data_IF_111662961130
#
_entry.id   IF_111662961130
#
_cell.length_a   1.000
_cell.length_b   1.000
_cell.length_c   1.000
_cell.angle_alpha   90.00
_cell.angle_beta   90.00
_cell.angle_gamma   90.00
#
_symmetry.space_group_name_H-M   'P 1'
#
loop_
_entity.id
_entity.type
_entity.pdbx_description
1 polymer ?
#
# COMPACT_ATOMS: atom_id res chain seq x y z
N UNK A 1 -11.55 9.06 31.02
CA UNK A 1 -10.46 9.02 29.62
C UNK A 1 -11.92 8.26 28.95
N UNK A 2 -12.19 9.04 27.86
CA UNK A 2 -13.55 7.84 26.69
C UNK A 2 -12.82 6.78 26.10
N UNK A 3 -13.21 5.90 25.77
CA UNK A 3 -11.99 4.82 25.28
C UNK A 3 -11.82 5.17 23.61
N UNK A 4 -10.81 4.62 23.60
CA UNK A 4 -9.89 5.02 22.15
C UNK A 4 -10.74 4.37 21.26
N UNK A 5 -11.14 5.00 19.96
CA UNK A 5 -11.46 3.87 18.89
C UNK A 5 -11.20 3.11 18.34
N UNK A 6 -11.79 2.34 17.69
CA UNK A 6 -10.99 0.80 17.45
C UNK A 6 -10.98 1.21 15.69
N UNK A 7 -9.87 0.23 15.18
CA UNK A 7 -9.74 1.42 13.55
C UNK A 7 -9.52 -0.82 12.63
N UNK A 8 -10.40 -0.90 12.10
CA UNK A 8 -10.81 -2.57 11.06
C UNK A 8 -10.10 -2.04 10.04
N UNK A 9 -9.95 -2.61 9.26
CA UNK A 9 -9.88 -2.39 7.80
C UNK A 9 -9.71 -4.05 7.09
N UNK A 10 -10.38 -4.14 5.91
CA UNK A 10 -10.68 -5.39 5.12
C UNK A 10 -10.14 -4.94 3.84
N UNK A 11 -9.30 -6.08 3.52
CA UNK A 11 -8.24 -6.48 2.50
C UNK A 11 -8.91 -7.87 1.69
N UNK A 12 -8.14 -7.93 0.51
CA UNK A 12 -8.60 -8.65 -0.30
C UNK A 12 -8.29 -8.21 -1.96
N UNK A 13 -8.58 -9.59 -2.74
CA UNK A 13 -8.31 -9.20 -4.30
C UNK A 13 -9.89 -8.88 -4.69
N UNK A 14 -10.14 -8.25 -5.81
CA UNK A 14 -10.83 -7.69 -6.60
C UNK A 14 -12.55 -8.85 -6.48
N UNK A 15 -13.94 -8.30 -6.29
CA UNK A 15 -14.63 -9.25 -6.62
C UNK A 15 -14.92 -10.11 -5.11
N UNK A 16 -13.81 -9.95 -3.77
CA UNK A 16 -13.77 -10.59 -2.82
C UNK A 16 -14.84 -10.76 -1.71
N UNK A 17 -15.68 -8.90 -2.26
CA UNK A 17 -17.29 -9.08 -1.19
C UNK A 17 -16.40 -7.96 -0.05
N UNK A 18 -15.96 -7.02 0.15
CA UNK A 18 -15.06 -6.43 0.76
C UNK A 18 -16.16 -5.38 1.41
N UNK A 19 -16.05 -4.68 0.35
CA UNK A 19 -17.46 -3.40 0.57
C UNK A 19 -18.79 -3.83 1.19
N UNK A 20 -19.45 -5.10 0.88
CA UNK A 20 -20.83 -5.44 1.26
C UNK A 20 -20.60 -6.42 2.69
N UNK A 21 -19.30 -6.72 3.08
CA UNK A 21 -19.04 -6.92 4.27
C UNK A 21 -18.73 -5.96 5.51
N UNK A 22 -17.64 -4.82 4.64
CA UNK A 22 -18.03 -3.64 5.43
C UNK A 22 -19.44 -3.33 5.87
N UNK A 23 -20.24 -3.45 5.53
CA UNK A 23 -22.19 -2.81 5.32
C UNK A 23 -22.66 -3.60 6.37
N UNK A 24 -21.94 -4.64 6.71
CA UNK A 24 -22.45 -5.95 7.78
C UNK A 24 -22.05 -5.73 8.82
N UNK A 25 -20.35 -5.08 8.95
CA UNK A 25 -19.93 -5.00 10.16
C UNK A 25 -20.80 -3.74 10.86
N UNK A 26 -20.67 -3.01 9.66
CA UNK A 26 -21.19 -1.28 9.91
C UNK A 26 -22.60 -1.35 11.01
N UNK A 27 -23.44 -2.43 10.28
CA UNK A 27 -24.83 -2.30 11.14
C UNK A 27 -24.94 -3.01 12.02
N UNK A 28 -23.57 -4.00 12.45
CA UNK A 28 -23.27 -4.98 13.60
C UNK A 28 -22.92 -3.59 14.90
N UNK A 29 -21.91 -2.95 14.46
CA UNK A 29 -21.83 -1.80 15.64
C UNK A 29 -22.24 -0.76 15.81
N UNK A 30 -23.26 -0.86 14.55
CA UNK A 30 -24.54 0.89 14.89
C UNK A 30 -25.67 0.22 15.69
N UNK A 31 -25.85 -1.04 15.74
CA UNK A 31 -27.20 -1.57 16.60
C UNK A 31 -26.36 -2.26 17.99
N UNK A 32 -25.20 -1.76 18.11
CA UNK A 32 -24.13 -1.64 19.69
C UNK A 32 -24.42 -0.21 19.82
N UNK A 33 -25.02 0.63 19.95
CA UNK A 33 -24.90 2.54 19.47
C UNK A 33 -23.46 2.86 19.78
N UNK A 34 -22.71 2.15 18.35
CA UNK A 34 -21.28 3.20 18.36
C UNK A 34 -21.43 3.91 16.89
N UNK A 35 -20.61 4.89 17.17
CA UNK A 35 -20.34 5.98 16.05
C UNK A 35 -19.34 4.66 15.05
N UNK A 36 -20.03 4.85 13.52
CA UNK A 36 -19.18 4.27 12.71
C UNK A 36 -18.62 5.03 11.78
N UNK A 37 -17.82 4.98 11.11
CA UNK A 37 -16.99 5.75 9.96
C UNK A 37 -16.37 4.75 8.80
N UNK A 38 -17.33 4.47 8.06
CA UNK A 38 -16.97 3.77 6.66
C UNK A 38 -16.18 4.50 5.82
N UNK A 39 -15.09 4.13 5.61
CA UNK A 39 -14.37 4.58 4.75
C UNK A 39 -13.36 3.83 3.58
N UNK A 40 -12.61 4.32 2.76
CA UNK A 40 -11.85 3.53 1.45
C UNK A 40 -10.68 4.04 0.88
N UNK A 41 -10.01 3.28 1.11
CA UNK A 41 -8.01 3.83 0.04
C UNK A 41 -8.01 3.15 -0.98
N UNK A 42 -7.58 3.92 -1.97
CA UNK A 42 -7.50 5.57 -2.48
C UNK A 42 -8.97 5.91 -2.38
N UNK A 43 -9.40 7.19 -1.79
CA UNK A 43 -10.33 7.78 -2.07
C UNK A 43 -11.49 8.33 -0.63
N UNK A 44 -11.32 8.00 0.12
CA UNK A 44 -11.91 8.37 1.40
C UNK A 44 -12.07 9.99 1.50
N UNK A 45 -11.29 10.77 0.82
CA UNK A 45 -11.71 12.30 0.69
C UNK A 45 -11.92 12.71 -0.47
N UNK A 46 -11.95 14.23 -0.67
CA UNK A 46 -11.94 14.92 -1.58
C UNK A 46 -10.58 15.14 -2.78
N UNK A 47 -9.63 15.13 -1.20
CA UNK A 47 -8.10 14.69 -2.38
C UNK A 47 -7.95 13.36 -3.28
N UNK A 48 -8.65 12.47 -2.28
CA UNK A 48 -7.96 11.45 -2.55
C UNK A 48 -8.64 10.56 -3.52
N UNK A 49 -10.37 11.20 -4.35
CA UNK A 49 -10.82 11.39 -5.10
C UNK A 49 -10.01 11.54 -6.44
N UNK A 50 -9.29 12.36 -5.92
CA UNK A 50 -8.86 13.26 -7.49
C UNK A 50 -7.17 11.95 -7.16
N UNK A 51 -6.60 11.66 -6.52
CA UNK A 51 -5.28 10.73 -6.53
C UNK A 51 -6.15 9.22 -7.08
N UNK A 52 -7.10 8.79 -6.13
CA UNK A 52 -7.90 7.13 -6.82
C UNK A 52 -8.54 7.48 -8.41
N UNK A 53 -8.55 8.39 -9.55
CA UNK A 53 -8.91 8.67 -10.31
C UNK A 53 -7.56 8.58 -11.56
N UNK A 54 -6.38 9.05 -11.02
CA UNK A 54 -5.14 9.27 -11.75
C UNK A 54 -4.68 7.85 -11.58
N UNK A 55 -4.28 6.79 -10.44
CA UNK A 55 -4.23 5.41 -10.10
C UNK A 55 -4.78 4.48 -11.15
N UNK A 56 -6.26 4.60 -10.81
CA UNK A 56 -6.75 3.81 -11.57
C UNK A 56 -7.45 4.07 -13.32
N UNK A 57 -7.30 5.20 -13.34
CA UNK A 57 -8.27 6.31 -14.72
C UNK A 57 -6.82 7.19 -15.33
N UNK A 58 -5.45 7.03 -14.80
CA UNK A 58 -4.42 7.58 -15.33
C UNK A 58 -3.75 6.99 -16.88
N UNK A 59 -2.41 7.34 -17.07
CA UNK A 59 -1.91 6.72 -18.05
C UNK A 59 -1.58 5.17 -17.66
N UNK A 60 -1.32 4.47 -18.60
CA UNK A 60 -0.76 2.91 -18.37
C UNK A 60 0.60 2.97 -18.32
N UNK A 61 1.27 4.14 -18.57
CA UNK A 61 2.77 4.33 -18.29
C UNK A 61 3.17 4.72 -16.87
N UNK A 62 2.05 4.61 -16.27
CA UNK A 62 2.82 5.37 -14.76
C UNK A 62 3.58 4.31 -13.78
N UNK A 63 5.13 5.13 -14.26
CA UNK A 63 5.93 4.00 -12.97
C UNK A 63 5.02 3.88 -11.73
N UNK A 64 6.03 2.43 -11.33
CA UNK A 64 5.36 1.90 -10.45
C UNK A 64 5.87 3.02 -8.81
N UNK A 65 7.01 3.08 -8.89
CA UNK A 65 7.28 4.38 -7.88
C UNK A 65 6.34 5.56 -7.79
N UNK A 66 6.19 5.75 -8.41
CA UNK A 66 4.91 7.18 -8.72
C UNK A 66 3.46 6.42 -8.41
N UNK A 67 3.24 5.48 -8.54
CA UNK A 67 1.96 4.80 -8.00
C UNK A 67 1.96 4.64 -6.53
N UNK A 68 2.95 4.43 -5.96
CA UNK A 68 3.10 3.86 -4.74
C UNK A 68 2.88 5.37 -4.00
N UNK A 69 3.79 6.40 -4.43
CA UNK A 69 3.77 7.69 -3.76
C UNK A 69 2.60 8.73 -3.25
N UNK A 70 1.58 8.15 -4.87
CA UNK A 70 0.58 8.79 -5.30
C UNK A 70 -0.86 7.87 -3.80
N UNK A 71 -0.43 6.32 -3.41
CA UNK A 71 -1.00 6.03 -2.65
C UNK A 71 -0.70 6.58 -1.51
N UNK A 72 0.30 6.65 -0.96
CA UNK A 72 1.09 6.83 -0.09
C UNK A 72 -0.03 8.46 0.55
N UNK A 73 0.23 9.53 -0.18
CA UNK A 73 -0.02 10.57 -0.54
C UNK A 73 -1.46 10.89 0.14
N UNK A 74 -2.17 10.10 -0.81
CA UNK A 74 -3.90 9.73 -0.28
C UNK A 74 -3.58 9.65 1.41
N UNK A 75 -3.08 8.38 1.46
CA UNK A 75 -3.47 7.72 2.91
C UNK A 75 -2.79 8.81 3.72
N UNK A 76 -1.55 9.08 3.76
CA UNK A 76 -1.65 10.21 4.79
C UNK A 76 -2.55 11.87 4.88
N UNK A 77 -3.26 11.81 3.72
CA UNK A 77 -4.06 12.81 3.96
C UNK A 77 -5.26 12.36 4.87
N UNK A 78 -5.33 11.38 4.23
CA UNK A 78 -6.84 10.78 4.58
C UNK A 78 -6.61 10.22 6.23
N UNK A 79 -6.20 9.49 6.73
CA UNK A 79 -5.13 9.26 7.70
C UNK A 79 -5.61 10.92 8.80
N UNK A 80 -4.67 11.95 8.42
CA UNK A 80 -4.54 13.15 9.26
C UNK A 80 -6.07 13.83 9.58
N UNK A 81 -7.14 13.48 8.44
CA UNK A 81 -8.23 14.02 8.03
C UNK A 81 -9.36 13.71 8.56
N UNK A 82 -9.24 12.28 8.64
CA UNK A 82 -10.52 11.44 8.81
C UNK A 82 -10.18 10.66 9.80
N UNK A 83 -9.23 9.24 9.24
CA UNK A 83 -9.04 8.22 10.32
C UNK A 83 -8.95 8.58 12.03
N UNK A 84 -7.65 9.42 11.94
CA UNK A 84 -6.84 9.67 13.75
C UNK A 84 -7.86 10.79 14.14
N UNK A 85 -9.03 11.53 13.44
CA UNK A 85 -9.61 12.39 14.11
C UNK A 85 -10.82 11.44 14.76
N UNK A 86 -11.01 10.65 13.98
CA UNK A 86 -12.74 9.12 14.11
C UNK A 86 -12.39 8.67 15.35
N UNK A 87 -10.74 8.04 15.54
CA UNK A 87 -10.14 7.75 16.32
C UNK A 87 -10.21 7.61 17.89
N UNK A 88 -9.15 9.03 17.66
CA UNK A 88 -9.77 10.25 18.77
C UNK A 88 -10.72 10.61 19.79
N UNK A 89 -12.20 10.40 18.62
CA UNK A 89 -13.37 10.54 19.72
C UNK A 89 -13.98 9.39 20.37
N UNK A 90 -13.35 8.09 19.99
CA UNK A 90 -13.89 7.18 20.13
C UNK A 90 -14.73 6.27 19.02
N UNK A 91 -15.43 6.68 17.85
CA UNK A 91 -15.30 5.95 16.72
C UNK A 91 -14.70 4.61 16.33
N UNK A 92 -15.47 3.78 15.48
CA UNK A 92 -15.31 2.89 14.88
C UNK A 92 -14.98 2.82 13.30
N UNK A 93 -13.55 2.80 13.24
CA UNK A 93 -13.42 3.21 11.94
C UNK A 93 -13.55 1.59 11.05
N UNK A 94 -14.28 1.94 10.04
CA UNK A 94 -14.11 0.46 8.86
C UNK A 94 -13.68 0.68 7.69
N UNK A 95 -12.30 0.36 7.00
CA UNK A 95 -11.97 0.87 6.26
C UNK A 95 -11.82 -0.10 4.76
N UNK A 96 -12.07 -0.11 3.35
CA UNK A 96 -11.86 -0.85 2.57
C UNK A 96 -10.47 -0.15 2.16
N UNK A 97 -9.62 -1.75 2.23
CA UNK A 97 -7.97 -1.40 1.95
C UNK A 97 -7.33 -0.09 3.03
N UNK A 98 -6.01 -0.79 2.83
CA UNK A 98 -5.25 0.26 3.80
C UNK A 98 -4.15 -0.31 3.48
N UNK A 99 -2.84 -0.22 4.34
CA UNK A 99 -1.12 -0.31 4.39
C UNK A 99 -1.24 -1.85 3.76
N UNK A 100 -1.87 -3.02 4.13
CA UNK A 100 -1.57 -4.16 3.83
C UNK A 100 -1.61 -4.36 1.91
N UNK A 101 -3.11 -3.46 1.67
CA UNK A 101 -2.81 -3.60 -0.19
C UNK A 101 -1.56 -3.21 -0.57
N UNK A 102 -1.14 -1.63 -0.31
CA UNK A 102 0.01 -1.80 -0.81
C UNK A 102 1.57 -2.16 -0.86
N UNK A 103 1.44 -3.24 0.53
CA UNK A 103 2.57 -4.05 0.72
C UNK A 103 2.28 -5.80 -0.89
N UNK A 104 0.90 -5.91 -0.49
CA UNK A 104 0.53 -6.17 -1.55
C UNK A 104 0.94 -6.49 -3.15
N UNK A 105 0.39 -4.95 -3.27
CA UNK A 105 0.23 -4.33 -4.90
C UNK A 105 1.66 -3.67 -5.23
N UNK A 106 1.99 -3.22 -4.69
CA UNK A 106 2.89 -2.20 -4.99
C UNK A 106 4.16 -2.80 -4.06
N UNK A 107 4.55 -3.80 -2.81
CA UNK A 107 5.60 -4.42 -2.26
C UNK A 107 6.23 -4.86 -3.32
N UNK A 108 4.60 -6.66 -3.54
CA UNK A 108 4.87 -7.60 -3.83
C UNK A 108 4.88 -7.67 -5.16
N UNK A 109 3.88 -7.13 -5.91
CA UNK A 109 3.24 -7.65 -7.37
C UNK A 109 4.22 -6.42 -8.40
N UNK A 110 4.22 -5.34 -7.68
CA UNK A 110 5.02 -4.62 -8.59
C UNK A 110 6.48 -4.38 -8.24
N UNK A 111 6.99 -5.55 -7.56
CA UNK A 111 7.71 -5.79 -6.91
C UNK A 111 9.06 -4.79 -6.39
N UNK A 112 8.37 -3.42 -5.89
CA UNK A 112 9.22 -2.54 -4.86
C UNK A 112 9.90 -2.74 -3.68
N UNK A 113 9.42 -4.07 -3.24
CA UNK A 113 9.65 -4.64 -2.01
C UNK A 113 9.37 -4.18 -0.67
N UNK A 114 8.87 -5.05 0.07
CA UNK A 114 7.52 -4.87 0.84
C UNK A 114 8.04 -4.24 2.26
N UNK A 115 9.11 -4.52 2.33
CA UNK A 115 9.91 -3.92 3.87
C UNK A 115 10.16 -2.09 3.49
N UNK A 116 10.64 -1.95 1.92
CA UNK A 116 10.70 -0.06 1.37
C UNK A 116 9.05 0.67 1.44
N UNK A 117 7.81 0.30 0.99
CA UNK A 117 6.72 0.22 0.75
C UNK A 117 5.89 0.29 2.32
N UNK A 118 6.69 -1.00 3.39
CA UNK A 118 6.00 -0.76 4.71
C UNK A 118 6.48 0.15 5.46
N UNK A 119 7.87 0.90 5.30
CA UNK A 119 8.53 1.82 5.79
C UNK A 119 7.96 3.14 4.98
N UNK A 120 7.70 2.85 4.04
CA UNK A 120 6.84 4.63 3.20
C UNK A 120 5.67 4.81 3.81
N UNK A 121 4.85 3.08 3.80
CA UNK A 121 3.64 3.28 4.45
C UNK A 121 3.07 4.04 6.12
N UNK A 122 4.29 3.31 6.71
CA UNK A 122 4.31 3.46 8.32
C UNK A 122 4.39 4.96 8.81
N UNK A 123 5.23 5.95 7.86
CA UNK A 123 6.11 7.19 7.53
C UNK A 123 4.97 7.52 7.18
N UNK A 124 4.05 7.48 6.52
CA UNK A 124 2.98 8.10 5.68
C UNK A 124 1.58 8.59 6.73
N UNK A 125 1.58 7.01 7.50
CA UNK A 125 0.76 7.54 8.60
C UNK A 125 1.13 7.34 10.16
N UNK A 126 2.22 7.88 10.29
CA UNK A 126 2.48 7.88 11.56
C UNK A 126 3.02 6.57 12.81
N UNK A 127 2.58 5.44 11.89
CA UNK A 127 2.84 4.49 12.69
C UNK A 127 1.76 3.82 12.89
N UNK A 128 0.44 4.64 12.41
CA UNK A 128 -1.03 3.85 12.47
C UNK A 128 -1.40 3.05 11.78
N UNK A 129 -1.47 1.81 12.33
CA UNK A 129 -2.09 0.27 12.06
C UNK A 129 -3.30 -0.09 12.64
N UNK A 130 -4.53 -0.85 11.90
CA UNK A 130 -5.46 -1.38 12.20
C UNK A 130 -5.07 -2.05 13.50
N UNK A 131 -6.41 -1.93 14.48
CA UNK A 131 -6.29 -3.38 15.48
C UNK A 131 -6.82 -4.80 14.84
N UNK A 132 -7.29 -4.70 13.84
CA UNK A 132 -7.72 -5.78 13.26
C UNK A 132 -7.59 -5.58 11.64
N UNK A 133 -7.36 -6.85 11.07
CA UNK A 133 -7.89 -6.68 9.64
C UNK A 133 -8.65 -8.01 9.11
N UNK A 134 -9.61 -7.72 8.41
CA UNK A 134 -10.33 -8.94 7.98
C UNK A 134 -9.96 -9.16 6.02
N UNK A 135 -8.80 -10.29 5.83
CA UNK A 135 -8.31 -10.73 4.49
C UNK A 135 -9.61 -11.81 3.84
N UNK A 136 -10.10 -11.02 3.27
CA UNK A 136 -11.48 -12.31 2.73
C UNK A 136 -10.76 -12.17 1.47
N UNK A 137 -10.00 -13.59 1.43
CA UNK A 137 -9.57 -14.44 0.99
C UNK A 137 -10.55 -15.33 -0.23
N UNK A 138 -10.14 -14.77 -1.56
CA UNK A 138 -10.87 -15.03 -2.36
C UNK A 138 -9.50 -15.45 -3.71
N UNK A 139 -10.02 -16.88 -4.77
CA UNK A 139 -9.40 -16.70 -5.89
C UNK A 139 -9.77 -15.75 -7.28
N UNK A 140 -8.49 -15.16 -7.36
CA UNK A 140 -8.62 -14.30 -8.36
C UNK A 140 -9.47 -14.89 -9.52
N UNK A 141 -9.79 -15.31 -10.21
CA UNK A 141 -10.24 -16.50 -11.09
C UNK A 141 -12.02 -15.82 -10.77
N UNK A 142 -12.43 -16.55 -9.61
CA UNK A 142 -13.56 -16.39 -9.05
C UNK A 142 -13.82 -14.82 -8.84
N UNK A 143 -12.84 -14.08 -8.26
CA UNK A 143 -13.17 -12.79 -8.15
C UNK A 143 -13.64 -11.83 -9.45
N UNK A 144 -12.92 -12.36 -10.56
CA UNK A 144 -13.11 -11.75 -11.86
C UNK A 144 -14.15 -12.29 -12.63
N UNK A 145 -14.86 -12.87 -11.87
CA UNK A 145 -16.20 -13.49 -12.49
C UNK A 145 -16.99 -12.47 -11.97
N UNK A 146 -17.21 -12.25 -10.71
CA UNK A 146 -17.90 -11.40 -9.93
C UNK A 146 -17.77 -10.09 -10.22
N UNK A 147 -17.39 -9.47 -11.21
CA UNK A 147 -17.25 -8.16 -11.36
C UNK A 147 -18.18 -7.84 -12.53
N UNK A 148 -18.77 -6.45 -12.29
CA UNK A 148 -20.04 -6.18 -13.39
C UNK A 148 -19.92 -5.35 -13.98
N UNK A 149 -18.41 -4.25 -13.65
CA UNK A 149 -18.24 -3.29 -13.99
C UNK A 149 -16.80 -3.37 -15.11
N UNK A 150 -16.80 -2.29 -15.56
CA UNK A 150 -15.11 -1.96 -16.44
C UNK A 150 -14.31 -2.08 -15.31
N UNK A 151 -13.16 -2.94 -15.77
CA UNK A 151 -11.81 -2.67 -15.32
C UNK A 151 -10.99 -1.66 -14.94
N UNK A 152 -10.63 -1.34 -14.28
CA UNK A 152 -9.87 -0.29 -13.60
C UNK A 152 -8.37 -1.08 -14.15
N UNK A 153 -7.32 0.23 -13.95
CA UNK A 153 -5.83 -0.15 -14.53
C UNK A 153 -5.33 -1.02 -13.92
N UNK A 154 -5.81 -1.18 -12.34
CA UNK A 154 -4.93 -2.31 -11.86
C UNK A 154 -5.75 -3.57 -11.68
N UNK A 155 -7.11 -3.99 -11.74
CA UNK A 155 -8.05 -5.01 -12.26
C UNK A 155 -7.58 -5.63 -13.61
N UNK A 156 -6.71 -4.62 -14.57
CA UNK A 156 -7.00 -5.11 -15.86
C UNK A 156 -5.07 -6.04 -16.24
N UNK A 157 -4.54 -5.93 -14.93
CA UNK A 157 -3.39 -6.55 -15.03
C UNK A 157 -3.49 -8.27 -15.06
N UNK A 158 -2.28 -8.76 -15.39
CA UNK A 158 -2.51 -10.35 -15.39
C UNK A 158 -2.98 -11.37 -13.93
N UNK A 159 -3.30 -12.29 -15.07
CA UNK A 159 -3.64 -13.28 -13.70
C UNK A 159 -2.41 -13.04 -12.72
N UNK A 160 -1.17 -13.81 -13.30
CA UNK A 160 0.17 -13.74 -12.41
C UNK A 160 0.04 -12.80 -11.16
N UNK A 161 -0.03 -11.30 -11.74
CA UNK A 161 0.09 -10.41 -10.89
C UNK A 161 -0.89 -10.47 -9.89
N UNK A 162 -2.65 -11.39 -9.79
CA UNK A 162 -3.43 -11.03 -9.04
C UNK A 162 -3.00 -12.20 -7.98
N UNK A 163 -2.45 -13.12 -8.45
CA UNK A 163 -1.78 -14.25 -7.77
C UNK A 163 -1.18 -13.89 -7.02
N UNK A 164 0.17 -12.94 -6.76
CA UNK A 164 1.53 -12.58 -6.72
C UNK A 164 0.67 -11.75 -5.37
N UNK A 165 -0.76 -10.83 -5.34
CA UNK A 165 -0.68 -10.30 -4.50
C UNK A 165 -1.83 -11.12 -3.35
N UNK A 166 -2.64 -11.86 -3.77
CA UNK A 166 -3.37 -12.87 -3.19
C UNK A 166 -2.14 -13.58 -2.38
N UNK A 167 -0.90 -14.13 -2.80
CA UNK A 167 0.22 -14.67 -2.17
C UNK A 167 0.41 -14.03 -0.63
N UNK A 168 0.53 -12.69 -1.21
CA UNK A 168 1.36 -11.72 -0.47
C UNK A 168 0.35 -11.39 0.66
N UNK A 169 -0.95 -11.24 0.49
CA UNK A 169 -1.82 -10.90 1.53
C UNK A 169 -1.34 -12.31 2.63
N UNK A 170 -1.60 -13.76 2.09
CA UNK A 170 -1.55 -14.42 3.03
C UNK A 170 -0.15 -15.03 3.63
N UNK A 171 0.89 -14.45 3.03
CA UNK A 171 2.11 -14.62 3.93
C UNK A 171 1.97 -12.98 5.20
N UNK A 172 1.11 -11.96 4.97
CA UNK A 172 1.17 -10.82 5.55
C UNK A 172 0.26 -11.51 6.59
N UNK A 173 -0.29 -12.35 6.62
CA UNK A 173 -1.62 -12.89 7.34
C UNK A 173 -1.05 -14.03 8.37
N UNK A 174 -0.05 -14.91 7.92
CA UNK A 174 0.99 -15.65 8.46
C UNK A 174 1.61 -15.01 9.32
N UNK A 175 1.93 -13.88 8.86
CA UNK A 175 3.10 -12.97 9.49
C UNK A 175 2.41 -12.17 11.00
N UNK A 176 1.61 -11.96 10.76
CA UNK A 176 0.55 -11.27 11.96
C UNK A 176 -0.75 -11.51 11.99
N UNK A 177 -0.88 -12.70 13.13
CA UNK A 177 -2.05 -13.86 12.81
C UNK A 177 -3.22 -13.18 14.39
N UNK A 178 -2.36 -12.19 15.06
CA UNK A 178 -2.77 -11.24 16.01
C UNK A 178 -4.14 -10.67 15.42
N UNK A 179 -3.00 -9.67 14.55
CA UNK A 179 -3.83 -8.83 13.61
C UNK A 179 -4.55 -8.71 12.22
N UNK A 180 -4.11 -9.93 11.52
CA UNK A 180 -4.59 -10.38 10.25
C UNK A 180 -5.53 -11.44 10.59
N UNK A 181 -6.97 -11.43 10.10
CA UNK A 181 -7.90 -12.80 10.10
C UNK A 181 -8.33 -12.89 8.84
N UNK A 182 -7.65 -14.26 8.44
CA UNK A 182 -8.15 -14.74 7.13
C UNK A 182 -9.85 -15.09 6.79
N UNK A 183 -10.67 -14.82 5.76
CA UNK A 183 -12.09 -15.42 6.00
C UNK A 183 -11.83 -15.54 4.41
N UNK A 184 -12.70 -17.18 4.31
CA UNK A 184 -12.97 -17.51 3.35
C UNK A 184 -14.19 -16.74 2.51
N UNK A 185 -13.41 -16.39 1.39
CA UNK A 185 -15.01 -15.26 0.63
C UNK A 185 -15.43 -15.87 -0.22
N UNK A 186 -15.23 -17.49 -0.74
CA UNK A 186 -15.89 -17.92 -1.80
C UNK A 186 -17.25 -18.56 -1.26
N UNK A 187 -17.70 -18.54 -0.26
CA UNK A 187 -19.15 -18.76 0.33
C UNK A 187 -20.42 -17.40 -0.19
N UNK A 188 -21.56 -17.65 0.68
CA UNK A 188 -22.14 -16.71 0.57
C UNK A 188 -22.27 -15.57 1.39
N UNK A 189 -22.91 -14.45 0.87
CA UNK A 189 -22.88 -13.12 1.78
C UNK A 189 -22.97 -13.31 3.20
N UNK A 190 -23.38 -13.99 3.46
CA UNK A 190 -24.33 -14.74 4.99
C UNK A 190 -23.55 -15.32 5.71
N UNK A 191 -22.67 -16.43 5.39
CA UNK A 191 -21.80 -17.26 5.78
C UNK A 191 -20.28 -16.67 6.13
N UNK A 192 -20.25 -15.59 4.60
CA UNK A 192 -18.83 -15.04 5.12
C UNK A 192 -19.24 -13.96 6.27
N UNK A 193 -20.01 -13.22 6.57
CA UNK A 193 -20.35 -12.31 7.27
C UNK A 193 -21.12 -13.20 8.85
N UNK A 194 -21.31 -14.18 8.96
CA UNK A 194 -20.95 -15.02 10.13
C UNK A 194 -20.07 -15.45 10.52
N UNK A 195 -18.73 -15.58 10.10
CA UNK A 195 -17.44 -15.84 10.07
C UNK A 195 -16.88 -14.46 10.82
N UNK A 196 -16.99 -13.52 10.25
CA UNK A 196 -16.55 -11.97 10.58
C UNK A 196 -17.14 -12.18 12.25
N UNK A 197 -18.50 -11.86 12.27
CA UNK A 197 -19.35 -11.89 13.55
C UNK A 197 -18.96 -12.80 14.40
N UNK A 198 -18.60 -13.70 14.19
CA UNK A 198 -17.99 -14.46 15.20
C UNK A 198 -16.79 -14.25 15.92
N UNK A 199 -15.57 -13.62 15.03
CA UNK A 199 -14.19 -12.86 15.16
C UNK A 199 -14.87 -11.72 16.17
N UNK A 200 -15.81 -10.50 15.82
CA UNK A 200 -16.30 -9.61 16.30
C UNK A 200 -16.38 -9.74 17.92
N UNK A 201 -17.42 -10.76 17.79
CA UNK A 201 -18.05 -11.29 19.27
C UNK A 201 -17.03 -11.42 19.85
N UNK A 202 -16.00 -12.34 19.70
CA UNK A 202 -14.84 -13.09 20.27
C UNK A 202 -13.82 -11.38 21.14
N UNK A 203 -13.72 -10.86 19.80
CA UNK A 203 -12.69 -9.43 20.16
C UNK A 203 -13.13 -8.26 21.03
N UNK A 204 -14.48 -8.17 20.79
CA UNK A 204 -15.59 -7.28 21.32
C UNK A 204 -16.48 -7.11 22.22
N UNK A 205 -17.22 -8.54 22.70
CA UNK A 205 -18.37 -9.07 23.43
C UNK A 205 -17.77 -9.57 24.50
N UNK A 206 -16.82 -10.32 24.41
CA UNK A 206 -15.99 -11.59 24.87
C UNK A 206 -15.69 -11.03 26.82
N UNK A 207 -15.68 -10.07 27.46
CA UNK A 207 -15.36 -9.51 28.23
C UNK A 207 -13.96 -9.04 28.76
N UNK A 208 -13.29 -8.20 29.14
CA UNK A 208 -11.83 -7.48 29.50
C UNK A 208 -11.20 -7.42 28.95
N UNK A 209 -11.26 -6.52 27.53
CA UNK A 209 -9.88 -6.22 26.37
C UNK A 209 -10.53 -4.43 26.66
N UNK A 210 -9.71 -4.02 27.75
CA UNK A 210 -9.23 -3.07 27.63
C UNK A 210 -8.56 -2.24 26.48
N UNK A 211 -9.06 -1.58 25.34
CA UNK A 211 -8.14 -1.57 24.26
C UNK A 211 -6.62 -1.49 25.31
N UNK A 212 -5.54 -2.05 24.31
CA UNK A 212 -4.03 -2.17 24.84
C UNK A 212 -3.48 -0.75 24.39
N UNK A 213 -3.12 -0.14 25.34
CA UNK A 213 -2.43 1.38 25.02
C UNK A 213 -0.96 0.16 24.62
N UNK A 214 -1.11 0.68 23.11
CA UNK A 214 -0.25 0.68 22.49
C UNK A 214 1.17 0.92 23.09
N UNK A 215 2.53 0.38 23.04
CA UNK A 215 3.54 0.85 23.92
C UNK A 215 4.18 2.05 22.93
N UNK A 216 3.78 3.09 23.52
CA UNK A 216 4.64 4.55 23.12
C UNK A 216 6.40 3.92 23.79
N UNK A 217 7.10 3.18 23.60
CA UNK A 217 8.32 3.09 23.21
C UNK A 217 8.97 3.38 22.26
N UNK A 218 9.60 4.92 22.37
CA UNK A 218 10.55 5.57 21.28
C UNK A 218 11.64 5.17 21.16
N UNK A 219 11.66 4.12 19.64
CA UNK A 219 12.87 3.74 19.47
C UNK A 219 14.17 4.59 19.35
N UNK A 220 15.12 4.32 20.29
CA UNK A 220 16.04 5.35 20.47
C UNK A 220 16.94 4.91 19.57
N UNK A 221 17.05 6.06 18.80
CA UNK A 221 18.47 6.24 18.01
C UNK A 221 19.46 5.80 18.10
N UNK A 222 20.16 4.18 17.65
CA UNK A 222 21.36 4.01 17.77
C UNK A 222 22.34 4.41 16.87
N UNK A 223 22.89 5.56 17.44
CA UNK A 223 23.97 6.65 16.64
C UNK A 223 24.94 5.79 16.08
N UNK A 224 24.86 6.34 14.33
CA UNK A 224 26.20 5.61 13.37
C UNK A 224 27.31 5.74 14.01
N UNK A 225 28.39 4.69 14.14
CA UNK A 225 29.53 5.46 14.66
C UNK A 225 30.59 5.87 12.67
N UNK A 226 30.85 6.98 13.41
CA UNK A 226 31.64 7.89 12.50
C UNK A 226 33.05 7.35 12.66
N UNK A 227 33.52 7.89 11.17
CA UNK A 227 34.85 7.43 10.14
C UNK A 227 35.96 8.00 11.48
N UNK A 228 37.23 6.90 11.45
CA UNK A 228 38.18 7.53 11.48
C UNK A 228 39.02 6.06 10.77
N UNK A 229 40.46 5.90 10.04
CA UNK A 229 41.58 6.10 10.10
C UNK A 229 41.99 5.79 8.56
N UNK A 230 42.32 6.50 7.71
CA UNK A 230 43.60 6.09 6.64
C UNK A 230 45.01 6.11 7.28
N UNK A 231 45.37 5.68 6.87
CA UNK A 231 47.15 6.10 6.33
C UNK A 231 47.34 5.99 5.21
N UNK A 232 47.88 6.52 4.68
CA UNK A 232 48.95 6.69 2.97
C UNK A 232 50.25 5.29 2.61
N UNK A 233 49.58 5.62 0.87
CA UNK A 233 50.55 5.21 0.32
C UNK A 233 52.02 5.03 0.37
N UNK A 234 52.54 4.30 0.06
CA UNK A 234 53.91 3.94 -0.57
C UNK A 234 53.80 3.17 -2.11
N UNK A 235 54.75 4.26 -2.97
CA UNK A 235 54.70 4.04 -4.61
C UNK A 235 56.10 2.42 -4.51
N UNK A 236 56.18 2.37 -6.04
CA UNK A 236 56.29 2.55 -7.40
C UNK A 236 56.78 1.21 -8.18
N UNK A 237 56.44 1.42 -9.72
CA UNK A 237 56.99 0.85 -11.08
C UNK A 237 57.06 -0.52 -11.31
N UNK A 238 56.61 -1.04 -12.30
CA UNK A 238 57.55 -0.46 -13.62
C UNK A 238 56.53 -1.29 -14.81
N UNK A 239 56.16 -0.98 -16.03
CA UNK A 239 55.95 -1.41 -17.26
C UNK A 239 56.92 -1.90 -18.09
N UNK A 240 56.94 -2.28 -19.28
CA UNK A 240 56.19 -2.54 -20.31
C UNK A 240 55.80 -4.14 -21.52
N UNK A 241 54.74 -3.57 -22.39
CA UNK A 241 55.02 -4.24 -23.32
C UNK A 241 54.44 -5.69 -23.66
N UNK A 242 53.90 -6.15 -24.53
CA UNK A 242 53.66 -6.15 -26.24
C UNK A 242 52.95 -6.64 -27.21
N UNK A 243 51.86 -6.06 -27.73
CA UNK A 243 51.36 -6.36 -29.23
C UNK A 243 51.02 -7.12 -29.86
N UNK A 244 49.51 -7.54 -30.23
CA UNK A 244 49.45 -7.55 -31.93
C UNK A 244 47.65 -6.99 -32.18
N UNK A 245 47.42 -5.80 -33.02
CA UNK A 245 47.27 -6.27 -34.34
C UNK A 245 46.13 -6.81 -35.26
N UNK A 246 45.55 -6.77 -35.87
CA UNK A 246 45.16 -5.84 -37.11
C UNK A 246 44.38 -5.80 -37.28
N UNK A 247 43.70 -4.42 -37.93
CA UNK A 247 43.13 -3.69 -38.80
C UNK A 247 41.51 -4.62 -39.44
N UNK A 248 40.47 -3.98 -39.80
CA UNK A 248 40.08 -2.52 -39.76
C UNK A 248 39.23 -2.99 -41.40
N UNK A 249 38.05 -1.61 -41.37
CA UNK A 249 37.89 -0.68 -42.91
C UNK A 249 36.89 0.03 -42.34
N UNK A 250 36.74 1.25 -42.65
CA UNK A 250 36.06 2.87 -42.71
C UNK A 250 35.16 2.79 -43.79
N UNK A 251 34.10 4.24 -43.72
CA UNK A 251 34.25 4.75 -44.56
C UNK A 251 32.49 5.68 -44.08
N UNK A 252 32.95 7.09 -43.53
CA UNK A 252 32.32 8.38 -43.60
C UNK A 252 31.30 8.50 -44.21
N UNK A 253 30.57 10.32 -44.08
CA UNK A 253 29.40 10.18 -43.77
C UNK A 253 28.85 11.91 -45.07
N UNK A 254 27.70 12.46 -44.81
CA UNK A 254 27.15 12.95 -45.67
C UNK A 254 26.53 14.03 -44.35
N UNK A 255 26.37 15.25 -44.31
CA UNK A 255 26.00 16.09 -43.93
C UNK A 255 24.89 17.25 -44.57
N UNK A 256 23.74 17.77 -43.86
CA UNK A 256 23.03 19.25 -44.18
C UNK A 256 22.27 19.54 -43.08
N UNK A 257 22.34 20.13 -42.14
CA UNK A 257 22.11 21.60 -42.24
C UNK A 257 20.85 22.24 -42.38
N UNK A 258 20.18 23.27 -40.77
CA UNK A 258 19.31 23.79 -40.68
C UNK A 258 18.50 23.45 -39.45
N UNK A 259 18.00 23.70 -38.82
CA UNK A 259 18.57 25.37 -37.95
C UNK A 259 18.32 26.14 -37.03
N UNK A 260 19.26 27.18 -36.45
CA UNK A 260 18.83 27.77 -34.90
C UNK A 260 17.25 28.30 -34.74
N UNK A 261 17.11 28.20 -33.84
CA UNK A 261 16.05 28.88 -32.83
C UNK A 261 15.78 28.98 -31.70
N UNK A 262 16.82 30.17 -31.00
CA UNK A 262 16.45 30.52 -29.75
C UNK A 262 15.43 31.12 -29.66
N UNK A 263 14.00 30.69 -28.36
CA UNK A 263 14.28 31.54 -27.45
C UNK A 263 13.76 31.13 -26.56
N UNK A 264 13.88 31.59 -25.07
CA UNK A 264 13.95 31.33 -23.45
C UNK A 264 12.07 32.15 -23.48
N UNK A 265 11.58 31.75 -22.40
CA UNK A 265 10.60 32.35 -22.41
C UNK A 265 9.72 31.45 -22.45
N UNK A 266 8.17 31.24 -21.73
CA UNK A 266 8.22 31.59 -20.07
C UNK A 266 7.63 30.70 -19.07
N UNK A 267 8.12 30.93 -17.81
CA UNK A 267 7.02 30.56 -16.34
C UNK A 267 5.92 29.99 -16.39
N UNK A 268 5.96 29.10 -15.71
CA UNK A 268 4.99 28.65 -14.37
C UNK A 268 3.81 29.70 -14.23
N UNK A 269 2.49 29.29 -15.05
CA UNK A 269 1.24 29.78 -14.41
C UNK A 269 0.02 29.31 -15.15
N UNK A 270 -0.45 27.81 -14.58
CA UNK A 270 -1.65 27.77 -14.10
C UNK A 270 -1.62 25.83 -14.12
#
# INVERSE_FOLDING_TARGET
MAARGVFITFEGGDGSGKSTQIQSVRDWFESRGREVIVTREPGGTELGTEIRRLVQNGPEDVDARTEALLYAADRAYHVATVIAPALERGAVVLADRYIDSSLAYQGAARSLGVDEIGSLSAWATRGLYPSLTFLLDLPPEVGARRRTDAPDRMERESMDFHERVRHEYLRLADAEPDRIVVIDAVGTVDEVFSEIRGVLVERFEGGSVTIDEADDAPLSAQEAPASSELPASAEAADKPREKSTDKGSARKPATMVGALGESQGALWDE
#
